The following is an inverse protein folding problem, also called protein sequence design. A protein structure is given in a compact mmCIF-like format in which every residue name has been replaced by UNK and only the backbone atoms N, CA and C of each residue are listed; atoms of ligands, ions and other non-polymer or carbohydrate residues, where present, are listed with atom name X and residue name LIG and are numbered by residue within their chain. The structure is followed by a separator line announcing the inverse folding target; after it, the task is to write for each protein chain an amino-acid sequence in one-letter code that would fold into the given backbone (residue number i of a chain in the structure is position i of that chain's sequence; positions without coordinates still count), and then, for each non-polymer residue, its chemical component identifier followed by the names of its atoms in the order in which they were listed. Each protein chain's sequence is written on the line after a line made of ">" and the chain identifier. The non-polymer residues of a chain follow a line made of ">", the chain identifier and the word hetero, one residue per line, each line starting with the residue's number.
data_IF_473221003230
#
_entry.id   IF_473221003230
#
_cell.length_a   1.000
_cell.length_b   1.000
_cell.length_c   1.000
_cell.angle_alpha   90.00
_cell.angle_beta   90.00
_cell.angle_gamma   90.00
#
_symmetry.space_group_name_H-M   'P 1'
#
loop_
_entity.id
_entity.type
_entity.pdbx_description
1 polymer ?
#
# COMPACT_ATOMS: atom_id res chain seq x y z
N UNK A 1 53.61 -88.60 1.72
CA UNK A 1 52.83 -89.33 2.74
C UNK A 1 51.53 -88.46 3.39
N UNK A 2 50.42 -88.29 2.98
CA UNK A 2 49.48 -87.38 3.84
C UNK A 2 49.86 -87.00 4.71
N UNK A 3 49.67 -85.96 5.55
CA UNK A 3 48.72 -84.75 5.11
C UNK A 3 48.32 -84.45 6.82
N UNK A 4 47.99 -82.85 6.28
CA UNK A 4 46.64 -82.02 7.58
C UNK A 4 47.10 -80.63 8.16
N UNK A 5 46.29 -79.62 7.63
CA UNK A 5 46.04 -78.83 7.95
C UNK A 5 45.70 -78.33 9.30
N UNK A 6 45.83 -76.82 9.58
CA UNK A 6 45.01 -75.67 10.21
C UNK A 6 44.90 -74.66 10.50
N UNK A 7 44.32 -73.69 9.91
CA UNK A 7 44.32 -72.18 10.25
C UNK A 7 43.81 -71.33 11.47
N UNK A 8 44.20 -70.16 11.72
CA UNK A 8 43.62 -69.34 11.87
C UNK A 8 44.24 -67.90 11.94
N UNK A 9 43.09 -66.57 11.81
CA UNK A 9 43.70 -65.50 12.01
C UNK A 9 44.48 -64.84 12.93
N UNK A 10 44.91 -63.61 12.35
CA UNK A 10 45.42 -62.36 13.39
C UNK A 10 44.89 -61.41 13.76
N UNK A 11 45.38 -61.29 15.41
CA UNK A 11 44.32 -59.96 15.77
C UNK A 11 45.87 -59.70 16.55
N UNK A 12 46.00 -58.34 16.50
CA UNK A 12 47.33 -57.26 16.81
C UNK A 12 46.35 -56.53 17.68
N UNK A 13 46.30 -56.57 18.91
CA UNK A 13 46.25 -55.42 20.02
C UNK A 13 47.22 -54.25 20.56
N UNK A 14 46.88 -52.56 20.31
CA UNK A 14 47.21 -51.47 21.31
C UNK A 14 48.23 -51.68 21.88
N UNK A 15 49.14 -50.76 21.63
CA UNK A 15 50.23 -49.85 22.54
C UNK A 15 49.88 -48.72 22.86
N UNK A 16 49.42 -48.25 24.31
CA UNK A 16 49.32 -46.77 24.72
C UNK A 16 50.31 -45.95 24.78
N UNK A 17 50.36 -44.92 24.51
CA UNK A 17 51.28 -43.49 25.44
C UNK A 17 50.37 -42.73 25.85
N UNK A 18 50.07 -42.26 27.37
CA UNK A 18 49.42 -41.41 27.65
C UNK A 18 49.97 -39.75 27.48
N UNK A 19 49.34 -39.02 27.21
CA UNK A 19 49.60 -37.58 26.81
C UNK A 19 48.77 -36.94 28.09
N UNK A 20 48.83 -36.63 29.15
CA UNK A 20 48.18 -35.36 30.17
C UNK A 20 47.81 -34.29 29.80
N UNK A 21 46.84 -33.88 28.90
CA UNK A 21 46.10 -32.66 28.40
C UNK A 21 45.40 -31.98 29.81
N UNK A 22 46.71 -30.78 30.03
CA UNK A 22 46.08 -29.87 31.91
C UNK A 22 45.47 -28.73 30.59
N UNK A 23 43.66 -29.40 30.75
CA UNK A 23 41.96 -28.46 31.05
C UNK A 23 42.01 -27.41 31.58
N UNK A 24 43.08 -26.23 31.26
CA UNK A 24 42.91 -25.37 32.17
C UNK A 24 41.45 -24.22 31.60
N UNK A 25 40.93 -24.47 32.62
CA UNK A 25 39.10 -24.00 33.16
C UNK A 25 39.65 -22.35 32.39
N UNK A 26 39.41 -22.09 31.12
CA UNK A 26 39.27 -20.10 31.07
C UNK A 26 37.80 -20.41 31.70
N UNK A 27 37.82 -19.06 33.39
CA UNK A 27 36.04 -18.62 33.46
C UNK A 27 36.77 -17.47 32.51
N UNK A 28 35.80 -17.00 31.79
CA UNK A 28 35.48 -16.05 31.19
C UNK A 28 34.95 -14.75 31.91
N UNK A 29 36.70 -14.35 32.21
CA UNK A 29 36.35 -13.07 32.71
C UNK A 29 34.83 -11.97 32.01
N UNK A 30 33.86 -12.28 31.70
CA UNK A 30 33.23 -10.99 31.45
C UNK A 30 33.84 -9.55 32.04
N UNK A 31 34.59 -8.61 31.82
CA UNK A 31 34.46 -7.03 31.94
C UNK A 31 32.94 -6.76 32.15
N UNK A 32 32.91 -6.19 33.05
CA UNK A 32 31.15 -6.12 33.32
C UNK A 32 30.97 -4.69 32.09
N UNK A 33 30.09 -5.42 31.20
CA UNK A 33 29.63 -4.28 30.27
C UNK A 33 28.93 -3.53 31.14
N UNK A 34 29.98 -2.34 30.80
CA UNK A 34 29.14 -0.54 31.12
C UNK A 34 28.45 -0.60 30.14
N UNK A 35 27.51 -1.42 30.04
CA UNK A 35 26.54 -0.78 28.48
C UNK A 35 26.58 0.53 28.70
N UNK A 36 26.91 1.28 27.94
CA UNK A 36 26.57 2.40 27.58
C UNK A 36 25.18 1.42 26.85
N UNK A 37 23.84 1.67 27.61
CA UNK A 37 22.26 1.42 26.87
C UNK A 37 22.17 3.11 26.35
N UNK A 38 22.54 2.99 25.31
CA UNK A 38 22.39 3.83 24.19
C UNK A 38 20.81 3.07 23.79
N UNK A 39 19.92 3.74 23.99
CA UNK A 39 18.35 3.16 24.10
C UNK A 39 18.75 2.78 22.81
N UNK A 40 18.20 1.35 22.23
CA UNK A 40 18.27 1.07 20.70
C UNK A 40 17.40 2.28 20.16
N UNK A 41 17.93 3.50 19.32
CA UNK A 41 16.77 4.64 18.46
C UNK A 41 16.05 3.49 17.97
N UNK A 42 14.45 3.55 18.73
CA UNK A 42 13.11 3.16 17.26
C UNK A 42 13.51 3.57 16.39
N UNK A 43 14.02 3.22 15.48
CA UNK A 43 14.31 3.80 14.02
C UNK A 43 12.82 3.33 13.97
N UNK A 44 11.85 4.08 13.20
CA UNK A 44 10.39 3.70 12.54
C UNK A 44 11.22 3.83 10.96
N UNK A 45 11.05 3.08 10.89
CA UNK A 45 11.62 2.87 9.49
C UNK A 45 10.15 3.78 7.84
N UNK A 46 9.92 4.85 8.03
CA UNK A 46 8.59 5.01 6.87
C UNK A 46 9.15 4.76 5.48
N UNK A 47 8.11 3.37 5.41
CA UNK A 47 8.02 2.47 4.28
C UNK A 47 6.92 3.04 3.86
N UNK A 48 6.90 3.01 2.16
CA UNK A 48 5.93 3.13 1.42
C UNK A 48 4.77 1.44 1.61
N UNK A 49 3.62 1.25 1.96
CA UNK A 49 2.64 0.01 1.81
C UNK A 49 2.95 -0.81 0.76
N UNK A 50 3.20 -2.12 1.17
CA UNK A 50 3.90 -2.69 -0.23
C UNK A 50 2.26 -2.95 -0.74
N UNK A 51 1.75 -3.36 -1.94
CA UNK A 51 1.08 -3.36 -2.91
C UNK A 51 1.32 -5.35 -3.14
N UNK A 52 1.76 -5.41 -4.15
CA UNK A 52 2.21 -6.84 -3.93
C UNK A 52 4.04 -7.06 -4.34
N UNK A 53 3.93 -7.31 -3.01
CA UNK A 53 5.66 -7.92 -2.49
C UNK A 53 5.97 -8.57 -3.04
N UNK A 54 5.37 -9.55 -3.83
CA UNK A 54 6.06 -10.87 -3.90
C UNK A 54 5.15 -11.64 -5.18
N UNK A 55 6.22 -12.11 -6.23
CA UNK A 55 5.59 -13.08 -7.57
C UNK A 55 6.51 -14.10 -7.75
N UNK A 56 6.28 -15.03 -8.57
CA UNK A 56 6.78 -16.44 -9.35
C UNK A 56 7.19 -16.33 -10.36
N UNK A 57 8.52 -17.12 -10.88
CA UNK A 57 8.18 -17.29 -12.25
C UNK A 57 7.40 -18.50 -12.41
N UNK A 58 6.63 -18.36 -13.55
CA UNK A 58 5.94 -19.12 -14.53
C UNK A 58 6.47 -20.35 -14.49
N UNK A 59 7.53 -20.91 -14.64
CA UNK A 59 8.35 -22.52 -14.45
C UNK A 59 8.41 -22.75 -12.82
N UNK A 60 7.88 -21.68 -11.72
CA UNK A 60 7.76 -21.89 -10.62
C UNK A 60 9.59 -22.30 -10.14
N UNK A 61 10.46 -21.65 -10.29
CA UNK A 61 11.80 -21.72 -10.24
C UNK A 61 12.48 -21.00 -9.30
N UNK A 62 12.05 -19.64 -9.41
CA UNK A 62 12.30 -18.60 -8.75
C UNK A 62 10.71 -17.83 -7.99
N UNK A 63 11.33 -17.20 -6.86
CA UNK A 63 10.25 -16.13 -6.23
C UNK A 63 10.91 -14.85 -6.26
N UNK A 64 10.18 -14.23 -6.27
CA UNK A 64 11.00 -12.71 -6.09
C UNK A 64 10.35 -11.90 -4.90
N UNK A 65 11.13 -11.04 -4.59
CA UNK A 65 10.75 -9.91 -3.64
C UNK A 65 11.05 -8.24 -3.37
N UNK A 66 10.56 -7.79 -3.70
CA UNK A 66 10.54 -6.13 -3.41
C UNK A 66 11.53 -5.72 -2.11
N UNK A 67 12.44 -5.54 -1.69
CA UNK A 67 12.72 -4.98 -0.84
C UNK A 67 13.18 -3.42 -0.42
N UNK A 68 12.35 -3.03 -0.15
CA UNK A 68 11.94 -1.27 -0.35
C UNK A 68 12.96 -0.65 0.27
N UNK A 69 13.01 -0.96 1.95
CA UNK A 69 14.50 -0.42 2.12
C UNK A 69 15.93 -0.03 1.35
N UNK A 70 15.67 -1.47 1.20
CA UNK A 70 17.21 -1.49 0.21
C UNK A 70 17.31 -1.10 -0.89
N UNK A 71 16.24 -0.71 -1.54
CA UNK A 71 15.97 -0.14 -3.07
C UNK A 71 16.38 -1.07 -4.04
N UNK A 72 15.97 -3.01 -3.88
CA UNK A 72 16.25 -3.92 -4.26
C UNK A 72 15.04 -4.47 -4.69
N UNK A 73 15.28 -5.56 -5.94
CA UNK A 73 14.41 -7.04 -6.52
C UNK A 73 15.32 -7.96 -5.45
N UNK A 74 14.97 -8.44 -4.67
CA UNK A 74 15.54 -9.76 -4.06
C UNK A 74 14.77 -11.42 -5.12
N UNK A 75 15.98 -12.32 -5.89
CA UNK A 75 15.86 -13.14 -6.21
C UNK A 75 16.27 -14.50 -5.71
N UNK A 76 14.48 -15.16 -5.31
CA UNK A 76 15.08 -16.74 -4.61
C UNK A 76 15.06 -17.96 -5.57
N UNK A 77 15.74 -18.59 -5.55
CA UNK A 77 15.77 -19.65 -6.50
C UNK A 77 14.40 -20.86 -5.41
N UNK A 78 13.75 -21.84 -6.19
CA UNK A 78 12.84 -22.51 -5.51
C UNK A 78 13.93 -23.76 -5.41
N UNK A 79 13.65 -24.32 -4.18
CA UNK A 79 14.45 -25.90 -4.40
C UNK A 79 13.81 -26.83 -3.35
N UNK A 80 13.31 -28.60 -3.13
CA UNK A 80 12.71 -29.35 -2.82
C UNK A 80 12.62 -28.86 -0.90
N UNK A 81 13.43 -28.01 -0.44
CA UNK A 81 14.59 -27.79 0.94
C UNK A 81 14.10 -26.36 1.17
N UNK A 82 14.35 -25.46 0.72
CA UNK A 82 14.37 -23.88 1.03
C UNK A 82 14.38 -22.94 -0.25
N UNK A 83 14.30 -21.65 0.10
CA UNK A 83 14.20 -20.30 -1.04
C UNK A 83 15.65 -20.41 -0.48
N UNK A 84 16.43 -20.20 -2.10
CA UNK A 84 17.73 -20.04 -1.85
C UNK A 84 18.13 -18.18 -2.56
N UNK A 85 18.52 -17.18 -1.27
CA UNK A 85 18.86 -15.98 -2.48
C UNK A 85 19.75 -15.97 -3.07
N UNK A 86 19.62 -16.02 -4.42
CA UNK A 86 20.62 -15.92 -5.36
C UNK A 86 21.27 -14.78 -6.37
N UNK A 87 20.07 -13.72 -6.01
CA UNK A 87 20.36 -12.30 -6.57
C UNK A 87 19.81 -11.19 -5.88
N UNK A 88 20.84 -9.84 -5.70
CA UNK A 88 20.28 -8.64 -4.96
C UNK A 88 20.19 -7.94 -6.21
N UNK A 89 19.02 -7.41 -6.95
CA UNK A 89 19.29 -6.26 -7.75
C UNK A 89 18.95 -5.09 -7.66
N UNK A 90 19.67 -4.17 -7.67
CA UNK A 90 19.38 -2.70 -7.80
C UNK A 90 18.08 -2.21 -8.17
N UNK A 91 17.20 -1.64 -7.93
CA UNK A 91 15.88 -0.92 -8.67
C UNK A 91 15.91 0.62 -8.32
N UNK A 92 14.39 1.42 -8.57
CA UNK A 92 14.37 2.52 -8.55
C UNK A 92 14.05 2.52 -6.94
N UNK A 93 13.80 3.76 -6.46
CA UNK A 93 13.09 3.98 -5.21
C UNK A 93 12.23 3.68 -4.87
N UNK A 94 12.30 3.25 -3.54
CA UNK A 94 10.81 2.83 -2.10
C UNK A 94 10.05 1.27 -3.53
N UNK A 95 10.31 0.23 -3.95
CA UNK A 95 10.01 -0.90 -4.62
C UNK A 95 8.85 -0.95 -4.11
N UNK A 96 7.41 -1.47 -4.42
CA UNK A 96 6.26 -2.01 -3.58
C UNK A 96 5.22 -3.07 -4.51
N UNK A 97 6.30 -3.12 -5.52
CA UNK A 97 5.17 -4.32 -6.15
C UNK A 97 6.05 -4.68 -7.37
N UNK A 98 5.76 -6.11 -7.24
CA UNK A 98 6.57 -7.33 -8.39
C UNK A 98 5.78 -7.72 -8.89
N UNK A 99 6.09 -8.18 -10.67
CA UNK A 99 5.46 -8.48 -11.84
C UNK A 99 6.28 -9.27 -12.29
N UNK A 100 6.39 -10.69 -12.40
CA UNK A 100 6.60 -11.36 -13.61
C UNK A 100 6.08 -11.71 -15.02
N UNK A 101 6.33 -11.23 -15.78
CA UNK A 101 5.91 -11.14 -17.23
C UNK A 101 6.28 -12.08 -17.88
N UNK A 102 7.65 -12.80 -17.79
CA UNK A 102 8.13 -14.44 -18.02
C UNK A 102 8.91 -14.81 -17.21
N UNK A 103 9.80 -16.36 -17.17
CA UNK A 103 10.71 -16.75 -16.65
C UNK A 103 11.79 -15.81 -16.59
N UNK A 104 12.06 -14.74 -18.01
CA UNK A 104 13.24 -14.16 -17.55
C UNK A 104 13.37 -12.00 -17.73
N UNK A 105 12.05 -11.89 -17.53
CA UNK A 105 11.76 -10.60 -17.31
C UNK A 105 10.35 -10.09 -16.21
N UNK A 106 10.79 -9.19 -15.47
CA UNK A 106 9.88 -8.65 -14.23
C UNK A 106 10.00 -7.47 -14.26
N UNK A 107 8.67 -7.02 -13.94
CA UNK A 107 9.00 -5.31 -13.63
C UNK A 107 8.33 -5.39 -12.48
N UNK A 108 8.83 -3.74 -11.63
CA UNK A 108 9.37 -3.41 -10.33
C UNK A 108 8.51 -2.34 -10.14
N UNK A 109 7.89 -2.04 -9.52
CA UNK A 109 7.34 -0.27 -9.38
C UNK A 109 7.72 0.21 -8.30
N UNK A 110 8.65 1.38 -8.55
CA UNK A 110 8.95 2.34 -7.44
C UNK A 110 8.27 3.50 -7.69
N UNK A 111 7.61 3.42 -5.90
CA UNK A 111 6.71 4.38 -5.78
C UNK A 111 7.30 5.75 -5.78
N UNK A 112 8.64 5.46 -4.76
CA UNK A 112 9.01 7.17 -4.63
C UNK A 112 9.65 7.99 -5.86
N UNK A 113 10.30 7.06 -6.60
CA UNK A 113 10.94 7.69 -8.17
C UNK A 113 10.25 7.36 -9.43
N UNK A 114 8.61 7.19 -8.80
CA UNK A 114 8.17 7.81 -10.45
C UNK A 114 8.30 6.80 -11.50
N UNK A 115 8.79 5.41 -11.70
CA UNK A 115 8.76 4.64 -12.96
C UNK A 115 8.97 3.05 -12.23
N UNK A 116 8.86 2.11 -13.59
CA UNK A 116 8.94 0.85 -13.28
C UNK A 116 10.20 0.69 -14.02
N UNK A 117 10.82 -0.46 -13.02
CA UNK A 117 12.24 -0.83 -13.26
C UNK A 117 11.62 -1.92 -14.01
N UNK A 118 12.25 -2.62 -15.56
CA UNK A 118 11.95 -3.56 -15.78
C UNK A 118 13.58 -4.19 -15.98
N UNK A 119 13.06 -5.63 -14.96
CA UNK A 119 14.47 -6.45 -14.91
C UNK A 119 14.63 -7.54 -15.96
N UNK A 120 15.83 -7.90 -16.54
CA UNK A 120 16.19 -9.33 -17.26
C UNK A 120 16.37 -10.30 -16.01
N UNK A 121 15.81 -11.09 -15.78
CA UNK A 121 16.34 -11.89 -14.51
C UNK A 121 16.83 -13.15 -15.03
N UNK A 122 18.14 -13.45 -16.31
CA UNK A 122 18.93 -14.11 -16.48
C UNK A 122 20.23 -13.24 -16.31
N UNK A 123 20.27 -12.00 -16.72
CA UNK A 123 21.23 -10.98 -16.25
C UNK A 123 21.33 -10.39 -15.49
N UNK A 124 19.72 -10.67 -14.45
CA UNK A 124 19.96 -9.85 -13.07
C UNK A 124 20.62 -8.59 -12.91
N UNK A 125 20.10 -7.78 -13.73
CA UNK A 125 19.96 -6.09 -14.05
C UNK A 125 18.49 -5.77 -14.93
N UNK A 126 18.86 -4.98 -14.62
CA UNK A 126 16.99 -3.50 -14.83
C UNK A 126 17.87 -3.24 -16.43
N UNK A 127 16.95 -3.36 -16.91
CA UNK A 127 17.34 -3.37 -18.87
C UNK A 127 16.95 -2.20 -19.40
N UNK A 128 15.84 -1.41 -18.39
CA UNK A 128 14.96 -0.45 -18.71
C UNK A 128 14.12 0.59 -17.57
N UNK A 129 14.38 1.96 -17.39
CA UNK A 129 13.16 2.68 -16.30
C UNK A 129 12.42 3.19 -17.31
N UNK A 130 10.93 2.82 -16.68
CA UNK A 130 9.87 3.28 -17.70
C UNK A 130 8.93 4.56 -16.82
N UNK A 131 9.05 5.81 -17.03
CA UNK A 131 8.51 6.98 -16.50
C UNK A 131 6.87 6.73 -16.43
N UNK A 132 6.86 7.03 -15.12
CA UNK A 132 5.00 6.85 -15.16
C UNK A 132 4.50 7.83 -14.56
N UNK A 133 3.30 8.48 -14.44
CA UNK A 133 2.70 9.32 -13.18
C UNK A 133 3.09 9.47 -11.99
N UNK A 134 2.57 10.17 -11.22
CA UNK A 134 3.05 10.46 -9.61
C UNK A 134 2.76 8.97 -8.71
N UNK A 135 3.65 8.67 -7.89
CA UNK A 135 3.21 6.98 -7.10
C UNK A 135 3.03 6.45 -7.35
N UNK A 136 3.20 5.53 -8.64
CA UNK A 136 2.76 4.30 -9.10
C UNK A 136 2.72 3.19 -8.06
N UNK A 137 2.03 2.47 -8.06
CA UNK A 137 1.44 1.43 -6.94
C UNK A 137 1.59 -0.12 -7.42
N UNK A 138 1.21 -0.46 -8.83
CA UNK A 138 1.36 -2.08 -8.96
C UNK A 138 1.24 -1.83 -10.60
N UNK A 139 1.33 -2.87 -11.09
CA UNK A 139 1.27 -2.99 -12.84
C UNK A 139 0.94 -4.57 -13.26
N UNK A 140 -0.13 -4.52 -14.06
CA UNK A 140 -0.43 -5.78 -14.61
C UNK A 140 -0.59 -5.95 -16.04
N UNK A 141 -0.70 -6.88 -16.58
CA UNK A 141 -0.41 -7.30 -18.14
C UNK A 141 -1.85 -7.69 -18.84
N UNK A 142 -2.28 -7.49 -19.55
CA UNK A 142 -3.86 -7.98 -20.20
C UNK A 142 -4.19 -7.06 -21.49
N UNK A 143 -5.50 -7.63 -21.96
CA UNK A 143 -5.35 -7.76 -23.63
C UNK A 143 -4.96 -8.63 -24.46
N UNK A 144 -5.62 -8.26 -25.53
CA UNK A 144 -4.82 -8.80 -27.11
C UNK A 144 -4.83 -7.99 -28.58
N UNK A 145 -3.61 -7.12 -28.33
CA UNK A 145 -2.36 -7.80 -27.76
C UNK A 145 -2.12 -6.88 -26.34
N UNK A 146 -1.47 -8.14 -26.06
CA UNK A 146 -0.82 -7.75 -24.11
C UNK A 146 -0.73 -6.59 -24.19
N UNK A 147 -0.95 -5.55 -23.04
CA UNK A 147 -0.28 -4.29 -22.64
C UNK A 147 -0.17 -4.41 -21.53
N UNK A 148 0.88 -3.00 -21.09
CA UNK A 148 1.23 -3.04 -19.32
C UNK A 148 0.18 -2.31 -18.93
N UNK A 149 -0.56 -2.68 -17.56
CA UNK A 149 -1.33 -1.31 -17.26
C UNK A 149 -1.02 -1.05 -15.85
N UNK A 150 -0.32 0.61 -15.16
CA UNK A 150 -0.09 0.86 -14.58
C UNK A 150 -0.99 1.48 -13.50
N UNK A 151 -1.15 1.27 -12.29
CA UNK A 151 -1.97 2.15 -11.16
C UNK A 151 -0.90 3.55 -10.32
N UNK A 152 -1.32 4.67 -10.71
CA UNK A 152 -0.64 5.66 -10.62
C UNK A 152 -1.66 6.73 -9.18
N UNK A 153 -1.49 6.08 -8.34
CA UNK A 153 -1.83 6.17 -6.68
C UNK A 153 -2.67 7.88 -6.57
N UNK A 154 -1.64 8.84 -6.62
CA UNK A 154 -1.81 10.16 -6.66
C UNK A 154 -1.80 10.51 -7.58
N UNK A 155 -1.69 10.35 -8.52
CA UNK A 155 -2.35 10.82 -9.76
C UNK A 155 -3.90 10.43 -10.25
N UNK A 156 -4.45 9.78 -9.50
CA UNK A 156 -5.67 8.98 -9.22
C UNK A 156 -5.63 8.50 -11.15
N UNK A 157 -4.92 7.99 -11.78
CA UNK A 157 -5.07 7.14 -12.98
C UNK A 157 -4.53 5.74 -13.30
N UNK A 158 -5.05 5.04 -14.50
CA UNK A 158 -4.25 4.01 -15.05
C UNK A 158 -3.46 4.76 -16.34
N UNK A 159 -2.35 4.61 -15.97
CA UNK A 159 -0.93 4.75 -17.57
C UNK A 159 -1.26 3.51 -18.56
N UNK A 160 -1.95 3.16 -19.36
CA UNK A 160 -1.18 2.19 -20.09
C UNK A 160 -0.30 1.96 -21.44
N UNK A 161 0.74 1.86 -21.01
CA UNK A 161 2.02 1.34 -22.20
C UNK A 161 1.74 0.03 -23.17
N UNK A 162 2.00 0.58 -24.41
CA UNK A 162 1.91 -0.83 -25.64
C UNK A 162 3.48 -1.58 -24.97
N UNK A 163 3.85 -2.52 -25.33
CA UNK A 163 4.60 -3.76 -25.20
C UNK A 163 5.69 -3.77 -26.25
N UNK A 164 5.00 -3.04 -27.37
CA UNK A 164 5.79 -3.36 -28.67
C UNK A 164 5.98 -1.83 -28.84
N UNK A 165 5.99 -0.99 -28.27
CA UNK A 165 6.71 0.37 -28.71
C UNK A 165 6.91 1.26 -27.12
N UNK A 166 7.49 0.88 -25.68
CA UNK A 166 7.80 1.08 -24.75
C UNK A 166 8.38 2.99 -24.70
N UNK A 167 8.27 3.40 -26.05
CA UNK A 167 8.91 4.71 -25.76
C UNK A 167 7.94 5.99 -26.34
N UNK A 168 6.93 5.25 -26.71
CA UNK A 168 5.60 5.49 -27.11
C UNK A 168 5.11 6.34 -25.78
N UNK A 169 4.25 7.57 -25.93
CA UNK A 169 3.47 8.08 -24.60
C UNK A 169 2.47 6.92 -24.25
N UNK A 170 2.13 6.60 -22.98
CA UNK A 170 0.71 5.79 -23.04
C UNK A 170 -0.07 6.30 -22.37
N UNK A 171 -1.48 5.87 -22.65
CA UNK A 171 -2.05 6.14 -22.37
C UNK A 171 -2.68 6.39 -21.27
N UNK A 172 -3.13 7.58 -20.77
CA UNK A 172 -3.63 7.88 -19.37
C UNK A 172 -5.55 7.63 -19.13
N UNK A 173 -5.85 6.87 -18.06
CA UNK A 173 -7.41 6.59 -18.35
C UNK A 173 -7.64 7.24 -16.84
N UNK A 174 -7.84 8.03 -16.74
CA UNK A 174 -9.00 9.01 -14.95
C UNK A 174 -10.21 8.28 -14.95
N UNK A 175 -9.32 7.79 -13.46
CA UNK A 175 -10.52 7.37 -12.61
C UNK A 175 -10.90 8.16 -11.46
N UNK A 176 -12.30 7.49 -11.08
CA UNK A 176 -13.14 8.08 -10.01
C UNK A 176 -12.67 8.17 -8.78
N UNK A 177 -12.02 7.51 -7.89
CA UNK A 177 -11.47 7.27 -6.61
C UNK A 177 -10.27 7.82 -6.28
N UNK A 178 -9.92 7.34 -4.97
CA UNK A 178 -8.78 8.14 -4.62
C UNK A 178 -8.11 7.11 -4.19
N UNK A 179 -6.73 7.27 -5.03
CA UNK A 179 -5.30 6.21 -4.75
C UNK A 179 -5.96 5.03 -4.95
N UNK A 180 -6.06 4.56 -7.02
CA UNK A 180 -6.41 3.54 -7.69
C UNK A 180 -4.83 2.58 -6.88
N UNK A 181 -4.82 1.68 -5.92
CA UNK A 181 -3.67 0.77 -5.90
C UNK A 181 -3.14 -0.66 -6.28
N UNK A 182 -4.21 -1.48 -5.85
CA UNK A 182 -3.89 -3.08 -6.00
C UNK A 182 -5.08 -3.12 -7.48
N UNK A 183 -3.93 -4.15 -8.45
CA UNK A 183 -4.38 -4.25 -9.56
C UNK A 183 -4.71 -5.96 -9.55
N UNK A 184 -5.77 -6.62 -10.55
CA UNK A 184 -6.10 -7.61 -10.73
C UNK A 184 -6.27 -8.04 -11.80
N UNK A 185 -6.35 -9.31 -12.85
CA UNK A 185 -6.60 -9.33 -14.06
C UNK A 185 -7.70 -10.50 -14.50
N UNK A 186 -8.05 -10.35 -14.99
CA UNK A 186 -9.37 -11.60 -14.90
C UNK A 186 -9.09 -12.58 -15.69
N UNK A 187 -9.48 -14.10 -15.75
CA UNK A 187 -8.57 -15.37 -15.88
C UNK A 187 -8.51 -15.22 -17.60
N UNK A 188 -9.48 -14.68 -18.47
CA UNK A 188 -9.09 -14.40 -19.96
C UNK A 188 -8.68 -13.72 -20.48
N UNK A 189 -7.51 -12.64 -19.24
CA UNK A 189 -7.01 -11.82 -20.23
C UNK A 189 -7.71 -10.11 -20.21
N UNK A 190 -9.06 -10.11 -20.09
CA UNK A 190 -9.39 -9.08 -20.72
C UNK A 190 -10.18 -7.66 -20.00
N UNK A 191 -9.77 -8.32 -18.96
CA UNK A 191 -10.47 -7.43 -17.75
C UNK A 191 -9.60 -7.15 -16.36
N UNK A 192 -9.27 -5.43 -16.59
CA UNK A 192 -8.42 -5.31 -15.49
C UNK A 192 -9.64 -4.61 -14.17
N UNK A 193 -9.27 -4.96 -13.43
CA UNK A 193 -10.03 -4.53 -11.77
C UNK A 193 -9.00 -4.09 -11.04
N UNK A 194 -9.56 -2.77 -10.68
CA UNK A 194 -8.48 -1.93 -9.70
C UNK A 194 -9.35 -1.52 -8.39
N UNK A 195 -8.27 -1.28 -7.38
CA UNK A 195 -8.91 -0.82 -6.17
C UNK A 195 -8.39 -0.28 -5.46
N UNK A 196 -9.67 0.93 -4.86
CA UNK A 196 -9.09 2.18 -4.23
C UNK A 196 -8.46 1.82 -2.65
N UNK A 197 -7.53 2.67 -2.28
CA UNK A 197 -6.71 2.65 -0.53
C UNK A 197 -7.94 3.27 0.16
N UNK A 198 -7.83 4.64 -0.73
CA UNK A 198 -8.99 5.58 0.07
C UNK A 198 -10.54 5.25 -0.68
N UNK A 199 -11.08 4.22 -0.83
CA UNK A 199 -12.67 3.98 -0.83
C UNK A 199 -13.54 5.20 0.26
N UNK A 200 -14.34 5.79 -0.20
CA UNK A 200 -15.01 6.73 0.57
C UNK A 200 -15.78 5.77 0.75
N UNK A 201 -16.37 5.54 2.24
CA UNK A 201 -17.32 4.84 2.74
C UNK A 201 -18.99 5.26 2.95
N UNK A 202 -19.06 6.08 1.67
CA UNK A 202 -20.37 7.15 1.62
C UNK A 202 -20.41 7.94 2.69
N UNK A 203 -19.40 8.50 4.32
CA UNK A 203 -19.31 9.08 4.75
C UNK A 203 -18.68 10.62 5.14
N UNK A 204 -18.88 11.27 5.03
CA UNK A 204 -18.45 12.88 5.45
C UNK A 204 -18.27 13.61 6.86
N UNK A 205 -17.48 13.99 7.00
CA UNK A 205 -17.34 15.31 8.36
C UNK A 205 -18.01 17.02 7.91
N UNK A 206 -19.09 16.88 8.42
CA UNK A 206 -19.83 18.47 8.74
C UNK A 206 -18.91 19.48 9.82
N UNK A 207 -18.55 20.07 9.16
CA UNK A 207 -17.61 20.88 10.55
C UNK A 207 -18.14 21.67 10.82
N UNK A 208 -18.33 21.31 12.43
CA UNK A 208 -19.02 22.37 13.59
C UNK A 208 -18.39 23.16 14.17
N UNK A 209 -16.84 23.73 14.00
CA UNK A 209 -16.03 24.50 14.23
C UNK A 209 -15.84 25.73 12.94
N UNK A 210 -15.02 26.97 13.55
CA UNK A 210 -14.35 27.82 12.72
C UNK A 210 -13.52 27.35 12.45
N UNK A 211 -13.35 26.31 12.07
CA UNK A 211 -11.81 25.11 11.09
C UNK A 211 -11.49 26.25 10.04
N UNK A 212 -11.11 27.21 10.22
CA UNK A 212 -10.03 27.75 8.28
C UNK A 212 -11.42 28.88 8.32
N UNK A 213 -12.20 29.75 9.15
CA UNK A 213 -12.79 30.68 9.34
C UNK A 213 -12.26 31.77 8.46
N UNK A 214 -10.77 31.95 8.54
CA UNK A 214 -9.73 33.01 8.05
C UNK A 214 -9.86 32.55 6.57
N UNK A 215 -10.15 31.03 6.11
CA UNK A 215 -9.55 30.95 4.88
C UNK A 215 -8.34 30.13 4.59
N UNK A 216 -8.27 29.41 3.53
CA UNK A 216 -7.14 29.07 2.57
C UNK A 216 -6.82 29.04 1.88
N UNK A 217 -5.75 30.11 1.35
CA UNK A 217 -5.20 30.62 -0.26
C UNK A 217 -4.56 29.69 -0.57
N UNK A 218 -5.14 28.24 -1.70
CA UNK A 218 -3.79 28.09 -2.14
C UNK A 218 -3.45 29.02 -3.81
N UNK A 219 -2.40 28.52 -3.95
CA UNK A 219 -2.06 28.97 -5.57
C UNK A 219 -2.41 27.63 -6.76
N UNK A 220 -2.72 26.56 -5.90
CA UNK A 220 -3.26 26.16 -6.56
C UNK A 220 -5.05 25.75 -7.48
N UNK A 221 -5.45 26.70 -6.43
CA UNK A 221 -7.01 27.19 -7.39
C UNK A 221 -6.69 28.34 -7.88
N UNK A 222 -6.03 28.32 -9.07
CA UNK A 222 -6.05 29.30 -10.35
C UNK A 222 -6.54 30.59 -10.04
N UNK A 223 -5.42 31.14 -8.94
CA UNK A 223 -5.77 32.86 -8.95
C UNK A 223 -5.32 33.16 -7.32
N UNK A 224 -5.14 32.11 -6.13
CA UNK A 224 -5.10 32.81 -5.00
C UNK A 224 -6.24 32.88 -4.63
N UNK A 225 -7.63 32.35 -4.94
CA UNK A 225 -8.67 32.04 -4.32
C UNK A 225 -9.00 31.21 -3.30
N UNK A 226 -9.07 32.35 -1.78
CA UNK A 226 -8.91 31.42 -0.51
C UNK A 226 -10.29 30.99 -0.55
N UNK A 227 -10.43 29.53 0.02
CA UNK A 227 -11.90 28.86 0.63
C UNK A 227 -11.66 29.10 1.84
N UNK A 228 -12.85 29.68 2.23
CA UNK A 228 -13.21 29.84 3.58
C UNK A 228 -14.62 28.34 4.09
N UNK A 229 -13.88 27.26 5.03
CA UNK A 229 -14.99 26.69 5.35
C UNK A 229 -15.75 26.99 6.95
N UNK A 230 -17.09 27.48 6.54
CA UNK A 230 -17.42 28.00 7.65
C UNK A 230 -18.08 26.56 8.53
N UNK A 231 -18.91 26.93 9.67
CA UNK A 231 -19.28 26.30 10.49
C UNK A 231 -21.03 25.97 10.17
N UNK A 232 -20.69 24.56 9.34
CA UNK A 232 -21.74 24.10 8.58
C UNK A 232 -22.84 23.57 9.42
N UNK A 233 -22.41 23.01 10.43
CA UNK A 233 -23.29 22.46 11.22
C UNK A 233 -24.51 23.40 12.20
N UNK A 234 -23.80 24.57 12.41
CA UNK A 234 -24.81 25.50 12.65
C UNK A 234 -25.20 26.59 12.12
N UNK A 235 -25.33 25.87 10.65
CA UNK A 235 -26.05 26.72 9.40
C UNK A 235 -27.47 26.64 9.23
N UNK A 236 -28.16 28.32 9.23
CA UNK A 236 -29.77 28.19 9.61
C UNK A 236 -30.55 27.51 8.46
N UNK A 237 -29.85 27.26 7.50
CA UNK A 237 -30.62 26.36 6.21
C UNK A 237 -30.26 24.75 6.38
N UNK A 238 -29.44 24.68 7.69
CA UNK A 238 -29.44 22.89 7.83
C UNK A 238 -31.05 22.29 8.67
N UNK A 239 -30.87 20.76 8.99
CA UNK A 239 -32.16 20.23 9.92
C UNK A 239 -32.21 20.98 11.08
N UNK A 240 -31.52 21.34 11.63
CA UNK A 240 -31.45 21.66 13.13
C UNK A 240 -31.81 22.89 12.88
N UNK A 241 -31.75 23.95 11.77
CA UNK A 241 -32.83 25.49 11.91
C UNK A 241 -31.18 26.48 12.78
N UNK A 242 -29.88 26.01 12.82
CA UNK A 242 -29.07 26.40 13.24
C UNK A 242 -28.34 26.01 14.63
N UNK A 243 -28.90 25.03 14.78
CA UNK A 243 -28.54 24.30 16.16
C UNK A 243 -27.82 23.27 16.08
N UNK A 244 -26.77 23.29 17.77
CA UNK A 244 -26.24 22.03 17.06
C UNK A 244 -26.94 20.53 17.42
N UNK A 245 -26.80 19.63 16.48
CA UNK A 245 -27.92 18.40 17.02
C UNK A 245 -27.54 17.75 18.32
N UNK A 246 -28.17 16.99 19.11
CA UNK A 246 -28.11 16.09 20.31
C UNK A 246 -27.80 15.03 19.63
N UNK A 247 -26.37 14.47 20.48
CA UNK A 247 -25.43 13.74 19.30
C UNK A 247 -25.62 12.09 19.49
N UNK A 248 -26.39 11.35 19.89
CA UNK A 248 -26.39 9.82 19.75
C UNK A 248 -27.78 9.15 19.85
N UNK A 249 -28.80 9.97 20.34
CA UNK A 249 -30.37 8.79 20.52
C UNK A 249 -31.78 10.02 20.15
N UNK A 250 -31.55 10.28 18.81
CA UNK A 250 -32.79 11.07 18.22
C UNK A 250 -32.53 12.86 19.11
N UNK A 251 -33.61 13.31 20.38
CA UNK A 251 -33.46 14.31 21.08
C UNK A 251 -32.91 14.44 22.75
N UNK A 252 -32.33 12.76 22.55
CA UNK A 252 -31.69 12.64 23.86
C UNK A 252 -30.20 12.36 23.75
N UNK A 253 -29.20 12.65 24.80
CA UNK A 253 -28.03 11.52 24.96
C UNK A 253 -27.81 10.59 25.97
N UNK A 254 -27.32 9.21 25.15
CA UNK A 254 -27.04 8.31 25.79
C UNK A 254 -25.62 7.95 25.68
N UNK A 255 -25.01 7.99 26.70
CA UNK A 255 -26.08 8.09 27.88
C UNK A 255 -26.21 9.90 28.38
N UNK A 256 -27.31 10.12 29.35
CA UNK A 256 -27.83 11.43 29.73
C UNK A 256 -26.54 12.22 30.40
N UNK A 257 -26.15 13.24 28.98
CA UNK A 257 -25.14 14.35 29.70
C UNK A 257 -25.36 14.54 30.99
N UNK A 258 -24.15 14.64 31.81
CA UNK A 258 -23.73 15.30 33.45
C UNK A 258 -24.95 16.70 33.35
N UNK A 259 -25.48 17.05 34.33
CA UNK A 259 -26.18 18.15 34.53
C UNK A 259 -25.48 19.49 34.65
N UNK A 260 -24.33 18.86 35.12
CA UNK A 260 -22.93 20.22 35.06
C UNK A 260 -22.19 20.48 33.89
N UNK A 261 -22.17 19.72 32.83
CA UNK A 261 -22.08 20.08 31.61
C UNK A 261 -22.68 21.24 31.13
N UNK A 262 -22.00 22.10 30.20
CA UNK A 262 -22.73 23.04 29.30
C UNK A 262 -22.81 21.90 28.02
N UNK A 263 -23.99 22.41 27.11
CA UNK A 263 -24.07 22.13 26.13
C UNK A 263 -22.18 22.23 25.18
N UNK A 264 -22.26 21.32 24.52
CA UNK A 264 -21.71 21.16 23.38
C UNK A 264 -22.22 22.83 22.19
N UNK A 265 -20.90 23.80 22.16
CA UNK A 265 -21.06 24.78 21.49
C UNK A 265 -20.66 25.04 19.49
N UNK A 266 -19.92 23.64 19.65
CA UNK A 266 -19.31 23.56 18.28
C UNK A 266 -18.85 22.47 18.40
N UNK A 267 -19.58 21.57 17.56
CA UNK A 267 -19.41 20.03 17.45
C UNK A 267 -19.75 19.54 15.71
N UNK A 268 -18.28 18.83 15.26
CA UNK A 268 -18.71 18.70 13.80
C UNK A 268 -19.52 16.83 14.54
N UNK A 269 -20.08 16.82 12.97
CA UNK A 269 -20.92 15.36 12.83
C UNK A 269 -20.14 14.61 11.72
N UNK A 270 -20.77 13.45 11.90
CA UNK A 270 -20.70 12.29 10.77
C UNK A 270 -21.77 12.35 10.19
N UNK A 271 -21.88 12.80 8.64
CA UNK A 271 -23.39 12.00 8.18
C UNK A 271 -23.24 11.25 7.19
N UNK A 272 -23.83 9.85 6.70
CA UNK A 272 -23.75 9.45 5.79
C UNK A 272 -24.57 9.39 4.27
N UNK A 273 -24.36 8.98 3.24
CA UNK A 273 -24.94 8.84 2.40
C UNK A 273 -26.31 7.41 2.23
N UNK A 274 -27.58 7.89 1.88
CA UNK A 274 -28.24 6.71 2.06
C UNK A 274 -28.56 6.06 0.50
N UNK A 275 -29.21 5.46 0.04
CA UNK A 275 -29.37 4.72 -1.09
C UNK A 275 -29.87 5.35 -2.00
N UNK A 276 -30.62 6.52 -1.47
CA UNK A 276 -31.32 7.90 -2.37
C UNK A 276 -30.65 8.89 -2.48
N UNK A 277 -29.19 8.59 -2.02
CA UNK A 277 -28.48 9.83 -2.71
C UNK A 277 -28.57 11.34 -1.27
N UNK A 278 -29.50 11.24 -0.26
CA UNK A 278 -29.39 11.78 0.56
C UNK A 278 -28.25 11.65 2.08
N UNK A 279 -27.59 12.93 2.47
CA UNK A 279 -26.36 13.12 3.07
C UNK A 279 -27.26 12.95 4.98
N UNK A 280 -27.44 11.68 5.82
CA UNK A 280 -28.32 11.93 6.49
C UNK A 280 -27.32 11.59 7.95
N UNK A 281 -27.48 12.30 8.95
CA UNK A 281 -27.26 12.25 10.34
C UNK A 281 -27.78 10.58 10.95
N UNK A 282 -27.29 10.40 12.23
CA UNK A 282 -27.65 9.45 13.10
C UNK A 282 -29.37 9.41 13.48
N UNK A 283 -29.74 10.76 13.35
CA UNK A 283 -31.59 11.54 13.97
C UNK A 283 -32.06 11.51 12.57
N UNK A 284 -31.22 11.43 11.50
CA UNK A 284 -32.20 11.20 10.42
C UNK A 284 -32.27 12.80 9.73
N UNK A 285 -31.68 13.93 9.93
CA UNK A 285 -31.40 14.85 9.45
C UNK A 285 -31.02 15.34 8.45
N UNK A 286 -31.22 15.60 7.37
CA UNK A 286 -30.94 15.71 5.96
C UNK A 286 -30.04 16.83 5.99
N UNK A 287 -28.34 16.83 5.43
CA UNK A 287 -27.81 17.63 5.02
C UNK A 287 -26.98 17.82 3.35
N UNK A 288 -27.66 17.16 2.97
CA UNK A 288 -27.32 16.99 1.23
C UNK A 288 -27.51 18.45 0.79
N UNK A 289 -28.05 19.65 0.55
CA UNK A 289 -27.98 20.56 0.20
C UNK A 289 -26.57 21.18 0.84
N UNK A 290 -25.91 21.38 2.35
CA UNK A 290 -24.71 21.38 2.92
C UNK A 290 -23.83 20.88 2.15
N UNK A 291 -24.07 19.62 2.41
CA UNK A 291 -22.45 18.42 1.87
C UNK A 291 -22.41 18.53 0.19
N UNK A 292 -23.13 18.36 -0.84
CA UNK A 292 -23.19 18.30 -1.99
C UNK A 292 -23.39 19.86 -2.78
N UNK A 293 -23.63 21.07 -1.79
CA UNK A 293 -23.29 22.23 -2.10
C UNK A 293 -24.96 22.43 -3.18
N UNK A 294 -24.68 24.08 -3.66
CA UNK A 294 -25.59 24.32 -4.21
C UNK A 294 -26.24 26.18 -3.50
N UNK A 295 -27.00 26.50 -4.25
CA UNK A 295 -28.17 27.40 -4.09
C UNK A 295 -28.07 27.44 -2.42
N UNK A 296 -27.48 28.51 -1.76
CA UNK A 296 -27.67 28.91 -0.43
C UNK A 296 -26.45 28.62 0.57
N UNK A 297 -25.38 27.45 0.17
CA UNK A 297 -24.53 26.60 0.79
C UNK A 297 -23.26 27.36 0.33
N UNK A 298 -22.23 27.53 1.46
CA UNK A 298 -21.24 28.09 1.40
C UNK A 298 -20.32 27.18 0.36
N UNK A 299 -20.68 26.07 0.13
CA UNK A 299 -19.67 24.83 -1.13
C UNK A 299 -20.23 25.22 -2.19
N UNK A 300 -19.12 24.62 -3.24
CA UNK A 300 -19.77 24.67 -4.43
C UNK A 300 -20.49 23.42 -5.04
N UNK A 301 -21.61 23.22 -5.55
CA UNK A 301 -22.35 22.62 -6.45
C UNK A 301 -21.63 21.23 -6.81
N UNK A 302 -22.24 20.00 -6.76
CA UNK A 302 -21.66 18.74 -7.15
C UNK A 302 -21.24 17.85 -6.02
N UNK A 303 -20.34 18.34 -4.62
CA UNK A 303 -19.80 17.42 -4.47
C UNK A 303 -20.18 16.64 -3.93
N UNK A 304 -19.28 15.10 -4.21
CA UNK A 304 -19.82 13.79 -4.28
C UNK A 304 -18.72 13.02 -3.33
N UNK A 305 -18.92 11.93 -2.37
CA UNK A 305 -17.78 10.96 -2.71
C UNK A 305 -18.62 9.86 -3.17
N UNK A 306 -17.88 9.59 -3.87
CA UNK A 306 -18.06 8.15 -4.67
C UNK A 306 -17.68 7.00 -3.72
N UNK A 307 -18.20 6.14 -3.99
CA UNK A 307 -18.25 5.04 -3.54
C UNK A 307 -18.03 3.49 -4.21
N UNK A 308 -16.90 3.91 -5.06
CA UNK A 308 -16.09 3.08 -5.94
C UNK A 308 -15.04 2.12 -5.05
N UNK A 309 -14.98 1.32 -4.63
CA UNK A 309 -14.05 0.21 -4.49
C UNK A 309 -13.34 -0.35 -5.44
N UNK A 310 -13.95 -0.71 -6.36
CA UNK A 310 -12.79 -1.04 -7.71
C UNK A 310 -13.45 -0.39 -8.81
N UNK A 311 -12.78 0.14 -9.46
CA UNK A 311 -12.86 0.32 -10.92
C UNK A 311 -13.11 -0.99 -11.84
N UNK A 312 -13.81 -0.65 -13.06
CA UNK A 312 -13.12 -2.40 -13.72
C UNK A 312 -12.73 -1.46 -15.26
N UNK A 313 -11.77 -1.97 -15.73
CA UNK A 313 -11.26 -1.50 -16.99
C UNK A 313 -11.41 -2.94 -18.08
N UNK A 314 -12.36 -2.83 -19.43
CA UNK A 314 -12.19 -3.82 -20.68
C UNK A 314 -10.98 -3.06 -21.28
N UNK A 315 -9.60 -4.26 -20.96
CA UNK A 315 -8.53 -4.03 -22.11
C UNK A 315 -8.10 -3.95 -23.18
N UNK A 316 -8.95 -4.16 -23.88
CA UNK A 316 -9.08 -4.11 -25.41
C UNK A 316 -10.29 -2.94 -26.36
N UNK A 317 -10.92 -2.64 -25.33
CA UNK A 317 -11.45 -0.79 -25.43
C UNK A 317 -10.89 0.20 -25.42
N UNK A 318 -10.03 0.65 -24.21
CA UNK A 318 -8.82 1.88 -24.17
C UNK A 318 -7.79 1.50 -25.45
#
# INVERSE_FOLDING_TARGET
>A
MQKITLRTKIIVSATAIAAVVFVSAFQAFELPNVGSAVPPTQFVNFESGHVHPLDMTPDGTKVLAVNTANNTLEVFQVTDEALLNVASIPVGLDPVSVRVRSNTEAWVVNVISDEISIVDLTQEVVIRSLRTEDEPNDVVFAGSPQRAFVSCAHRESIQVFDLSDLDAAPTEVLLIGEQPRAMAVSPDGMTVYTAFFESGNQTTVVPGNEFMAGGICSEQSGGGACTSVPNDVTDPDGPYGGAVPIPNNGASFQPPLNPANTMPGSQSLVVRKDAAGQWLDDNGGNWTNIVSGGAGSNRAAGWDMPDNDVAVLNANSL
#
